data_IF_700550887105
#
_entry.id   IF_700550887105
#
_cell.length_a   1.000
_cell.length_b   1.000
_cell.length_c   1.000
_cell.angle_alpha   90.00
_cell.angle_beta   90.00
_cell.angle_gamma   90.00
#
_symmetry.space_group_name_H-M   'P 1'
#
loop_
_entity.id
_entity.type
_entity.pdbx_description
1 polymer ?
#
# COMPACT_ATOMS: atom_id res chain seq x y z
N UNK A 1 -27.38 -21.53 -21.87
CA UNK A 1 -26.51 -21.50 -20.46
C UNK A 1 -25.79 -21.11 -20.30
N UNK A 2 -25.93 -19.99 -20.10
CA UNK A 2 -24.53 -18.97 -19.30
C UNK A 2 -24.57 -17.55 -18.56
N UNK A 3 -25.94 -17.17 -18.49
CA UNK A 3 -26.26 -16.23 -17.99
C UNK A 3 -25.54 -15.80 -16.30
N UNK A 4 -25.75 -16.89 -15.75
CA UNK A 4 -25.11 -16.96 -14.64
C UNK A 4 -23.71 -17.16 -14.05
N UNK A 5 -22.94 -17.64 -15.07
CA UNK A 5 -21.59 -17.72 -15.40
C UNK A 5 -20.98 -16.18 -15.81
N UNK A 6 -21.80 -15.83 -16.55
CA UNK A 6 -21.60 -14.18 -17.16
C UNK A 6 -21.82 -13.11 -15.98
N UNK A 7 -22.77 -13.63 -15.24
CA UNK A 7 -23.49 -12.72 -14.26
C UNK A 7 -21.75 -12.71 -12.88
N UNK A 8 -21.76 -14.33 -13.01
CA UNK A 8 -20.34 -14.41 -11.67
C UNK A 8 -18.97 -13.81 -12.53
N UNK A 9 -18.47 -13.65 -13.63
CA UNK A 9 -17.30 -13.27 -14.07
C UNK A 9 -17.57 -11.72 -14.08
N UNK A 10 -18.65 -11.44 -14.21
CA UNK A 10 -19.23 -9.54 -13.87
C UNK A 10 -18.11 -8.90 -12.50
N UNK A 11 -19.14 -9.95 -11.58
CA UNK A 11 -18.84 -9.91 -10.37
C UNK A 11 -17.48 -9.52 -9.89
N UNK A 12 -16.36 -11.36 -10.47
CA UNK A 12 -15.45 -11.43 -10.21
C UNK A 12 -14.72 -10.18 -10.78
N UNK A 13 -14.78 -9.81 -12.03
CA UNK A 13 -14.16 -8.58 -12.60
C UNK A 13 -14.53 -7.35 -11.72
N UNK A 14 -15.20 -6.79 -11.08
CA UNK A 14 -15.82 -6.17 -10.63
C UNK A 14 -14.82 -6.00 -9.17
N UNK A 15 -15.27 -7.31 -8.40
CA UNK A 15 -14.59 -7.55 -7.72
C UNK A 15 -12.85 -7.03 -7.80
N UNK A 16 -12.70 -8.19 -8.98
CA UNK A 16 -10.85 -7.75 -8.99
C UNK A 16 -10.15 -6.18 -9.71
N UNK A 17 -11.15 -5.72 -10.47
CA UNK A 17 -10.88 -4.12 -11.02
C UNK A 17 -11.08 -3.16 -9.51
N UNK A 18 -11.93 -3.94 -8.32
CA UNK A 18 -12.07 -2.70 -7.03
C UNK A 18 -11.01 -3.04 -6.62
N UNK A 19 -10.24 -4.34 -6.22
CA UNK A 19 -8.73 -4.92 -5.94
C UNK A 19 -7.82 -4.14 -6.39
N UNK A 20 -7.93 -4.16 -8.06
CA UNK A 20 -6.95 -3.54 -9.15
C UNK A 20 -6.87 -1.96 -9.21
N UNK A 21 -7.42 -1.54 -7.85
CA UNK A 21 -6.81 -0.26 -7.95
C UNK A 21 -5.46 -0.15 -7.22
N UNK A 22 -4.27 -0.26 -7.82
CA UNK A 22 -2.88 -0.40 -8.44
C UNK A 22 -2.38 -0.58 -6.58
N UNK A 23 -2.41 -1.86 -6.68
CA UNK A 23 -2.33 -2.57 -5.08
C UNK A 23 -1.36 -1.34 -4.00
N UNK A 24 -2.08 -0.41 -3.41
CA UNK A 24 -1.55 0.59 -3.21
C UNK A 24 -0.01 0.41 -2.01
N UNK A 25 -0.06 -0.52 -1.19
CA UNK A 25 1.04 -1.19 -0.85
C UNK A 25 2.32 -0.65 -1.61
N UNK A 26 1.96 -1.77 -3.38
CA UNK A 26 2.71 -1.99 -3.88
C UNK A 26 3.82 -0.12 -4.42
N UNK A 27 2.29 0.41 -4.66
CA UNK A 27 2.61 1.59 -4.93
C UNK A 27 3.72 2.50 -3.99
N UNK A 28 3.11 2.59 -3.05
CA UNK A 28 4.08 3.09 -1.94
C UNK A 28 5.36 2.73 -1.58
N UNK A 29 5.71 1.14 -1.66
CA UNK A 29 6.60 0.25 -1.61
C UNK A 29 7.31 0.80 -2.78
N UNK A 30 6.96 0.58 -4.02
CA UNK A 30 8.06 1.64 -5.64
C UNK A 30 8.32 3.02 -4.82
N UNK A 31 7.48 3.66 -4.42
CA UNK A 31 7.75 5.17 -4.03
C UNK A 31 9.46 5.17 -2.96
N UNK A 32 8.88 4.28 -1.81
CA UNK A 32 9.72 4.39 -0.64
C UNK A 32 11.29 4.14 -1.26
N UNK A 33 11.28 2.85 -2.06
CA UNK A 33 12.45 2.19 -3.07
C UNK A 33 13.29 3.90 -3.76
N UNK A 34 12.08 4.53 -4.50
CA UNK A 34 12.97 5.03 -5.42
C UNK A 34 13.10 6.41 -4.94
N UNK A 35 12.39 6.90 -3.58
CA UNK A 35 13.18 8.02 -3.04
C UNK A 35 14.19 7.46 -2.17
N UNK A 36 14.35 6.84 -1.62
CA UNK A 36 15.64 6.31 -0.98
C UNK A 36 16.64 6.40 -1.72
N UNK A 37 16.64 6.05 -2.97
CA UNK A 37 17.72 5.51 -4.32
C UNK A 37 18.08 7.24 -4.62
N UNK A 38 17.04 7.88 -4.58
CA UNK A 38 17.14 8.80 -5.54
C UNK A 38 18.11 10.27 -4.29
N UNK A 39 17.63 10.11 -3.15
CA UNK A 39 18.42 10.84 -1.99
C UNK A 39 19.43 10.39 -1.09
N UNK A 40 20.07 9.08 -1.87
CA UNK A 40 21.10 8.34 -1.35
C UNK A 40 20.76 7.83 0.34
N UNK A 41 19.77 7.63 0.46
CA UNK A 41 19.16 7.20 1.83
C UNK A 41 19.27 6.10 2.27
N UNK A 42 19.52 6.02 3.91
CA UNK A 42 19.23 4.39 4.19
C UNK A 42 18.12 3.72 4.57
N UNK A 43 17.29 4.33 4.42
CA UNK A 43 15.90 4.60 4.93
C UNK A 43 14.71 5.17 4.64
N UNK A 44 13.49 4.66 4.13
CA UNK A 44 12.26 5.64 3.36
C UNK A 44 11.42 4.70 4.68
N UNK A 45 10.40 5.60 4.79
CA UNK A 45 8.92 4.86 5.60
C UNK A 45 7.97 5.74 4.84
N UNK A 46 7.03 5.28 4.45
CA UNK A 46 5.63 6.08 3.90
C UNK A 46 4.44 5.98 4.99
N UNK A 47 3.91 6.61 5.56
CA UNK A 47 2.53 6.52 6.25
C UNK A 47 1.79 7.41 5.84
N UNK A 48 0.75 6.92 5.92
CA UNK A 48 -0.89 7.35 5.44
C UNK A 48 -1.49 7.65 6.66
N UNK A 49 -2.53 8.79 6.67
CA UNK A 49 -2.81 9.34 7.73
C UNK A 49 -3.79 8.40 7.66
N UNK A 50 -4.68 7.75 9.25
CA UNK A 50 -6.16 7.31 9.34
C UNK A 50 -6.82 7.98 10.29
N UNK A 51 -7.88 9.06 9.67
CA UNK A 51 -8.78 10.00 10.60
C UNK A 51 -9.46 9.23 11.39
N UNK A 52 -10.33 8.24 10.68
CA UNK A 52 -10.72 7.29 11.89
C UNK A 52 -9.83 7.02 13.70
N UNK A 53 -9.29 6.72 12.96
CA UNK A 53 -8.38 6.41 14.53
C UNK A 53 -7.71 7.87 15.04
N UNK A 54 -7.35 8.88 14.38
CA UNK A 54 -6.43 10.76 14.60
C UNK A 54 -4.62 9.54 14.52
N UNK A 55 -4.17 8.57 13.59
CA UNK A 55 -2.98 8.06 13.75
C UNK A 55 -2.17 8.23 12.33
N UNK A 56 -0.33 7.95 12.46
CA UNK A 56 0.23 7.67 11.32
C UNK A 56 -0.05 6.16 11.17
N UNK A 57 -0.57 5.64 10.11
CA UNK A 57 0.14 4.05 9.81
C UNK A 57 1.07 4.04 8.93
N UNK A 58 1.93 3.36 9.51
CA UNK A 58 3.22 2.92 8.68
C UNK A 58 2.43 1.82 7.23
N UNK A 59 2.81 2.27 5.98
CA UNK A 59 2.26 2.02 4.79
C UNK A 59 3.33 0.75 3.55
N UNK A 60 4.46 1.61 3.51
CA UNK A 60 5.58 0.85 3.30
C UNK A 60 6.94 1.67 3.90
N UNK A 61 8.06 0.54 3.65
CA UNK A 61 9.54 0.95 4.12
C UNK A 61 10.43 0.50 3.29
N UNK A 62 11.32 1.38 2.95
CA UNK A 62 12.20 0.97 2.19
C UNK A 62 13.80 1.34 3.22
N UNK A 63 14.72 0.04 3.34
CA UNK A 63 15.98 0.14 4.18
C UNK A 63 15.28 0.17 5.63
N UNK A 64 16.16 -0.59 6.66
CA UNK A 64 16.29 -1.50 7.80
C UNK A 64 14.95 -1.97 8.36
N UNK A 65 15.42 -3.13 8.98
CA UNK A 65 14.24 -4.15 9.52
C UNK A 65 13.10 -3.38 10.78
N UNK A 66 12.06 -3.42 10.47
CA UNK A 66 10.69 -2.21 11.20
C UNK A 66 10.69 -2.55 13.10
N UNK A 67 11.60 -3.52 13.61
CA UNK A 67 11.82 -3.86 14.89
C UNK A 67 11.90 -3.06 15.36
N UNK A 68 12.77 -2.25 15.24
CA UNK A 68 12.82 -0.73 16.01
C UNK A 68 12.42 0.81 16.43
N UNK A 69 11.84 0.76 15.17
CA UNK A 69 11.23 2.31 15.27
C UNK A 69 9.54 2.17 14.95
N UNK A 70 8.60 1.80 15.66
CA UNK A 70 7.20 1.77 16.00
C UNK A 70 6.62 3.07 16.71
N UNK A 71 8.10 4.02 17.04
CA UNK A 71 7.09 5.36 17.68
C UNK A 71 6.79 6.36 16.55
N UNK A 72 5.66 6.36 17.19
CA UNK A 72 4.74 8.15 16.10
C UNK A 72 5.86 9.22 16.27
N UNK A 73 6.31 9.25 15.02
CA UNK A 73 7.00 10.77 14.35
C UNK A 73 5.90 11.45 14.97
N UNK A 74 6.33 12.24 15.93
CA UNK A 74 5.92 13.42 16.75
C UNK A 74 5.96 14.44 15.47
#
# INVERSE_FOLDING_TARGET
MDATARHLRLLTETIAAVNSTLDLEEVLALVASKVAEALEADACFVYLYDEGADELVLRATHGTRVEEMTRRPR
#
